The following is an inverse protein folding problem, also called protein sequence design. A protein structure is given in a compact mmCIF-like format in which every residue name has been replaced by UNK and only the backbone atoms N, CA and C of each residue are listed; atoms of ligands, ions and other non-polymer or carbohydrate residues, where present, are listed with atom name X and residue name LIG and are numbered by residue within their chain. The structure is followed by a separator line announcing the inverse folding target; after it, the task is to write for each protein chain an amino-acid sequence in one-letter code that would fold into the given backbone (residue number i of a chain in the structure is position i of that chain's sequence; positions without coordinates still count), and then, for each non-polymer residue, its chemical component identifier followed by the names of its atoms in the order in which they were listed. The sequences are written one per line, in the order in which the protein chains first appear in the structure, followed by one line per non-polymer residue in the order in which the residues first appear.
data_IF_727151820103
#
_entry.id   IF_727151820103
#
_cell.length_a   1.000
_cell.length_b   1.000
_cell.length_c   1.000
_cell.angle_alpha   90.00
_cell.angle_beta   90.00
_cell.angle_gamma   90.00
#
_symmetry.space_group_name_H-M   'P 1'
#
loop_
_entity.id
_entity.type
_entity.pdbx_description
1 polymer ?
#
# COMPACT_ATOMS: atom_id res chain seq x y z
N UNK A 1 -31.83 50.82 -12.45
CA UNK A 1 -31.09 50.03 -12.29
C UNK A 1 -30.90 49.01 -11.15
N UNK A 2 -31.63 47.53 -11.47
CA UNK A 2 -30.78 46.70 -10.78
C UNK A 2 -29.91 45.45 -11.26
N UNK A 3 -28.58 45.29 -10.92
CA UNK A 3 -27.77 44.92 -11.50
C UNK A 3 -27.54 44.09 -10.38
N UNK A 4 -27.82 42.41 -10.78
CA UNK A 4 -27.67 41.18 -10.04
C UNK A 4 -26.16 40.86 -10.41
N UNK A 5 -25.57 40.81 -9.29
CA UNK A 5 -24.35 40.30 -8.87
C UNK A 5 -24.09 38.88 -9.13
N UNK A 6 -23.89 37.85 -10.25
CA UNK A 6 -23.85 36.52 -9.50
C UNK A 6 -22.48 36.03 -9.36
N UNK A 7 -22.55 35.96 -8.33
CA UNK A 7 -21.04 35.46 -7.51
C UNK A 7 -21.04 33.94 -8.15
N UNK A 8 -20.32 33.90 -9.32
CA UNK A 8 -19.62 32.37 -9.96
C UNK A 8 -18.74 31.97 -8.73
N UNK A 9 -18.90 30.97 -8.06
CA UNK A 9 -18.38 30.46 -7.13
C UNK A 9 -17.81 29.19 -8.14
N UNK A 10 -16.29 29.87 -8.62
CA UNK A 10 -15.52 28.63 -8.90
C UNK A 10 -14.75 27.56 -8.03
N UNK A 11 -15.58 26.76 -7.93
CA UNK A 11 -15.59 25.25 -6.98
C UNK A 11 -13.93 24.90 -8.08
N UNK A 12 -12.67 25.43 -7.44
CA UNK A 12 -11.29 24.49 -7.93
C UNK A 12 -11.20 23.15 -7.29
N UNK A 13 -11.93 22.67 -8.32
CA UNK A 13 -11.62 20.94 -7.87
C UNK A 13 -10.15 20.64 -7.82
N UNK A 14 -9.90 20.43 -6.68
CA UNK A 14 -8.96 20.01 -6.07
C UNK A 14 -8.77 18.37 -6.72
N UNK A 15 -7.92 18.16 -7.89
CA UNK A 15 -7.35 17.13 -8.01
C UNK A 15 -6.61 16.66 -7.04
N UNK A 16 -7.20 15.67 -6.04
CA UNK A 16 -6.21 15.37 -5.35
C UNK A 16 -5.30 13.98 -5.83
N UNK A 17 -3.91 14.33 -5.83
CA UNK A 17 -3.23 13.29 -6.57
C UNK A 17 -3.33 11.84 -6.08
N UNK A 18 -3.79 10.69 -6.90
CA UNK A 18 -3.60 9.81 -6.63
C UNK A 18 -2.85 9.16 -5.28
N UNK A 19 -3.19 8.20 -4.40
CA UNK A 19 -2.32 7.58 -3.22
C UNK A 19 -1.33 6.79 -4.07
N UNK A 20 -1.54 5.79 -5.00
CA UNK A 20 -1.04 4.94 -5.82
C UNK A 20 -0.64 4.72 -7.23
N UNK A 21 0.18 5.29 -7.57
CA UNK A 21 0.05 5.37 -9.38
C UNK A 21 0.77 3.87 -9.53
N UNK A 22 -0.08 3.23 -10.65
CA UNK A 22 0.84 2.22 -10.67
C UNK A 22 1.37 2.16 -12.48
N UNK A 23 2.47 1.35 -12.37
CA UNK A 23 3.22 1.26 -13.72
C UNK A 23 3.29 0.47 -14.13
N UNK A 24 3.30 -0.81 -15.59
CA UNK A 24 3.72 -1.59 -15.66
C UNK A 24 4.59 -1.96 -17.07
N UNK A 25 5.15 -2.75 -17.23
CA UNK A 25 5.43 -3.17 -18.38
C UNK A 25 5.11 -4.77 -18.68
N UNK A 26 5.43 -5.46 -19.80
CA UNK A 26 5.40 -6.90 -20.33
C UNK A 26 5.15 -7.93 -18.93
N UNK A 27 6.30 -7.81 -17.88
CA UNK A 27 6.71 -8.65 -16.93
C UNK A 27 6.88 -8.26 -15.74
N UNK A 28 6.37 -6.57 -15.56
CA UNK A 28 6.62 -6.52 -14.19
C UNK A 28 5.65 -5.38 -13.65
N UNK A 29 5.44 -4.82 -12.24
CA UNK A 29 4.38 -3.56 -12.06
C UNK A 29 5.18 -2.99 -10.83
N UNK A 30 5.19 -1.68 -10.83
CA UNK A 30 5.91 -1.11 -10.38
C UNK A 30 4.34 -0.26 -9.52
N UNK A 31 4.12 -0.24 -8.34
CA UNK A 31 3.53 0.44 -7.45
C UNK A 31 4.69 2.13 -6.84
N UNK A 32 3.94 3.31 -7.36
CA UNK A 32 4.33 4.64 -6.49
C UNK A 32 3.57 4.83 -5.24
N UNK A 33 3.93 4.70 -4.27
CA UNK A 33 3.24 4.83 -3.07
C UNK A 33 3.29 6.25 -2.37
N UNK A 34 2.34 7.27 -2.28
CA UNK A 34 2.51 8.83 -1.98
C UNK A 34 1.20 8.77 -0.09
N UNK A 35 1.79 8.53 0.70
CA UNK A 35 1.26 9.39 1.36
C UNK A 35 1.32 10.84 1.90
N UNK A 36 -0.24 11.40 2.07
CA UNK A 36 -0.46 12.53 1.85
C UNK A 36 0.08 13.38 2.96
N UNK A 37 0.76 14.79 2.92
CA UNK A 37 1.37 15.23 4.34
C UNK A 37 3.15 14.72 4.50
N UNK A 38 3.36 14.09 3.23
CA UNK A 38 4.80 13.45 3.95
C UNK A 38 5.63 13.80 2.71
N UNK A 39 7.03 13.45 2.86
CA UNK A 39 7.58 13.74 1.68
C UNK A 39 8.54 12.11 1.10
N UNK A 40 8.38 11.46 2.23
CA UNK A 40 8.86 9.91 1.49
C UNK A 40 7.74 9.61 1.03
N UNK A 41 8.26 8.73 0.08
CA UNK A 41 7.52 8.08 -1.05
C UNK A 41 8.53 7.19 -1.32
N UNK A 42 7.17 5.34 -1.22
CA UNK A 42 7.97 4.23 -1.66
C UNK A 42 7.55 3.72 -2.52
N UNK A 43 8.27 2.38 -3.61
CA UNK A 43 7.79 1.79 -4.59
C UNK A 43 7.85 0.37 -3.60
N UNK A 44 6.77 -0.28 -4.56
CA UNK A 44 6.88 -1.39 -4.27
C UNK A 44 7.04 -2.25 -6.12
N UNK A 45 7.75 -3.27 -6.57
CA UNK A 45 7.89 -3.85 -7.64
C UNK A 45 8.20 -4.93 -7.19
N UNK A 46 6.89 -5.99 -8.47
CA UNK A 46 6.49 -7.53 -8.37
C UNK A 46 6.49 -7.72 -9.62
N UNK A 47 6.99 -9.18 -10.21
CA UNK A 47 7.33 -9.75 -11.13
C UNK A 47 8.62 -9.49 -11.70
N UNK A 48 8.85 -9.60 -13.17
CA UNK A 48 10.14 -9.23 -13.23
C UNK A 48 10.41 -10.82 -14.11
N UNK A 49 9.89 -11.78 -14.44
CA UNK A 49 9.85 -13.11 -14.98
C UNK A 49 9.94 -13.00 -16.49
N UNK A 50 10.94 -13.15 -17.21
CA UNK A 50 10.96 -12.95 -18.52
C UNK A 50 10.79 -14.86 -19.42
N UNK A 51 10.58 -15.91 -18.61
CA UNK A 51 10.58 -17.32 -19.30
C UNK A 51 9.51 -17.48 -18.46
N UNK A 52 8.67 -18.30 -19.89
CA UNK A 52 7.19 -18.94 -19.56
C UNK A 52 7.14 -20.20 -20.38
N UNK A 53 8.97 -20.92 -19.22
CA UNK A 53 9.18 -22.24 -19.56
C UNK A 53 8.77 -23.15 -18.31
N UNK A 54 8.87 -24.55 -18.65
CA UNK A 54 8.08 -25.59 -17.55
C UNK A 54 9.09 -25.53 -16.10
N UNK A 55 9.56 -24.33 -15.88
CA UNK A 55 10.89 -24.01 -14.84
C UNK A 55 10.03 -22.68 -14.52
N UNK A 56 8.94 -22.08 -14.51
CA UNK A 56 8.38 -21.11 -14.39
C UNK A 56 9.57 -20.00 -13.35
N UNK A 57 10.39 -18.93 -13.53
CA UNK A 57 11.29 -17.98 -12.45
C UNK A 57 9.63 -17.79 -11.22
N UNK A 58 9.78 -17.56 -9.85
CA UNK A 58 8.79 -17.22 -9.33
C UNK A 58 8.68 -16.12 -9.35
N UNK A 59 7.47 -14.89 -9.15
CA UNK A 59 7.52 -13.81 -9.01
C UNK A 59 7.98 -13.14 -7.89
N UNK A 60 9.11 -12.41 -8.19
CA UNK A 60 9.78 -11.42 -7.24
C UNK A 60 8.75 -10.49 -6.67
N UNK A 61 8.99 -9.90 -5.42
CA UNK A 61 8.80 -8.64 -4.80
C UNK A 61 9.75 -8.04 -4.43
N UNK A 62 10.08 -6.57 -4.41
CA UNK A 62 11.08 -5.57 -3.86
C UNK A 62 10.65 -4.78 -3.57
N UNK A 63 10.91 -3.63 -2.14
CA UNK A 63 10.13 -2.45 -1.83
C UNK A 63 11.43 -1.72 -1.58
N UNK A 64 11.30 -0.22 -2.43
CA UNK A 64 12.55 0.84 -2.13
C UNK A 64 11.40 1.95 -1.27
N UNK A 65 12.47 2.76 -0.35
CA UNK A 65 11.98 4.11 -0.03
C UNK A 65 12.48 5.09 -0.62
N UNK A 66 11.99 5.88 -1.94
CA UNK A 66 12.79 6.97 -2.34
C UNK A 66 12.93 8.22 -2.12
N UNK A 67 14.46 8.71 -2.08
CA UNK A 67 14.20 10.10 -2.32
C UNK A 67 14.34 10.75 -3.66
N UNK A 68 13.50 12.13 -3.71
CA UNK A 68 13.66 13.02 -4.76
C UNK A 68 15.22 13.51 -4.73
N UNK A 69 15.72 13.41 -5.77
CA UNK A 69 17.28 13.61 -6.38
C UNK A 69 17.03 14.46 -8.01
N UNK A 70 17.38 15.69 -8.16
CA UNK A 70 17.19 16.16 -9.29
C UNK A 70 15.86 15.89 -10.52
N UNK A 71 14.67 15.86 -9.92
CA UNK A 71 13.14 15.52 -10.87
C UNK A 71 13.56 14.12 -10.89
N UNK A 72 14.35 13.14 -10.13
CA UNK A 72 14.25 12.05 -10.06
C UNK A 72 14.10 10.96 -9.26
N UNK A 73 14.18 10.01 -8.68
CA UNK A 73 14.21 9.41 -7.41
C UNK A 73 15.23 8.25 -7.34
N UNK A 74 15.76 8.51 -6.04
CA UNK A 74 16.83 7.04 -5.56
C UNK A 74 16.76 6.54 -4.19
N UNK A 75 16.37 5.49 -4.90
CA UNK A 75 15.41 4.13 -4.10
C UNK A 75 16.95 3.69 -3.31
N UNK A 76 16.43 3.51 -2.07
CA UNK A 76 17.22 2.09 -1.54
C UNK A 76 16.45 1.32 -0.81
N UNK A 77 16.61 0.03 -1.15
CA UNK A 77 16.31 -1.31 -0.99
C UNK A 77 16.09 -1.18 0.28
N UNK A 78 14.47 -1.39 1.31
CA UNK A 78 14.47 -1.34 2.54
C UNK A 78 14.04 -2.63 3.21
N UNK A 79 14.01 -3.67 4.07
CA UNK A 79 13.54 -4.32 4.36
C UNK A 79 11.94 -4.70 4.04
N UNK A 80 11.46 -5.95 3.71
CA UNK A 80 9.94 -6.17 3.52
C UNK A 80 9.83 -7.82 3.28
N UNK A 81 8.49 -8.26 3.72
CA UNK A 81 8.04 -9.56 4.19
C UNK A 81 6.73 -10.32 2.97
N UNK A 82 6.59 -10.82 2.40
CA UNK A 82 5.40 -11.39 1.77
C UNK A 82 5.21 -12.98 2.14
N UNK A 83 4.18 -13.11 1.48
CA UNK A 83 3.58 -14.60 1.75
C UNK A 83 5.01 -15.63 1.58
N UNK A 84 5.49 -15.41 0.45
CA UNK A 84 6.47 -15.53 -0.86
C UNK A 84 7.78 -16.17 -0.27
N UNK A 85 8.33 -14.18 0.22
CA UNK A 85 9.96 -13.81 0.65
C UNK A 85 10.08 -12.82 1.68
N UNK A 86 11.34 -12.94 2.24
CA UNK A 86 11.82 -11.73 3.53
C UNK A 86 12.95 -11.28 2.87
N UNK A 87 13.01 -9.77 3.39
CA UNK A 87 15.05 -9.44 2.90
C UNK A 87 14.51 -8.41 4.74
N UNK A 88 16.18 -8.39 5.01
CA UNK A 88 16.27 -8.11 6.03
C UNK A 88 16.91 -6.58 6.57
N UNK A 89 16.99 -6.64 5.20
CA UNK A 89 18.91 -5.57 4.95
C UNK A 89 18.24 -4.33 3.91
N UNK A 90 19.35 -3.31 4.21
CA UNK A 90 19.10 -2.10 3.51
C UNK A 90 20.80 -1.75 2.23
N UNK A 91 20.38 -2.20 1.47
CA UNK A 91 21.37 -2.33 0.49
C UNK A 91 21.03 -1.87 -1.17
N UNK A 92 21.84 -1.30 -1.88
CA UNK A 92 21.42 -1.18 -3.41
C UNK A 92 20.70 0.05 -3.78
N UNK A 93 21.67 1.03 -4.39
CA UNK A 93 20.58 2.23 -4.50
C UNK A 93 19.61 2.06 -6.36
N UNK A 94 19.01 2.45 -6.57
CA UNK A 94 18.47 2.40 -7.61
C UNK A 94 18.04 3.39 -8.06
N UNK A 95 18.04 3.65 -9.56
CA UNK A 95 17.08 5.22 -10.03
C UNK A 95 16.20 5.19 -10.49
N UNK A 96 14.83 5.69 -10.31
CA UNK A 96 13.55 6.07 -10.77
C UNK A 96 13.51 7.51 -11.64
N UNK A 97 13.50 7.24 -12.99
CA UNK A 97 13.13 8.70 -14.16
C UNK A 97 12.49 8.76 -14.29
N UNK A 98 11.14 9.52 -13.65
CA UNK A 98 10.09 10.05 -14.52
C UNK A 98 9.90 10.64 -15.42
N UNK A 99 9.22 10.10 -16.41
CA UNK A 99 9.25 11.32 -17.89
C UNK A 99 7.37 11.11 -18.34
N UNK A 100 7.15 11.82 -17.42
CA UNK A 100 5.28 11.95 -17.88
C UNK A 100 4.60 10.79 -17.70
N UNK A 101 3.97 10.20 -18.83
CA UNK A 101 3.05 8.53 -17.93
C UNK A 101 4.11 7.39 -18.02
N UNK A 102 5.34 8.08 -18.06
CA UNK A 102 6.44 6.52 -18.24
C UNK A 102 7.63 6.93 -16.51
N UNK A 103 7.61 5.55 -16.25
CA UNK A 103 9.04 5.75 -15.39
C UNK A 103 10.01 4.29 -15.85
N UNK A 104 11.15 5.21 -15.63
CA UNK A 104 12.25 4.08 -16.41
C UNK A 104 12.98 3.85 -14.69
N UNK A 105 13.00 2.66 -14.37
CA UNK A 105 13.84 1.75 -13.57
C UNK A 105 14.93 0.99 -14.25
N UNK A 106 16.38 1.82 -13.15
CA UNK A 106 17.51 1.50 -13.63
C UNK A 106 18.36 0.97 -12.12
N UNK A 107 18.84 -0.49 -12.14
CA UNK A 107 19.69 -0.83 -11.18
C UNK A 107 21.17 -1.23 -11.68
N UNK A 108 21.97 -0.42 -10.71
CA UNK A 108 23.49 -1.24 -11.10
C UNK A 108 23.97 -2.17 -10.49
N UNK A 109 22.61 -2.88 -9.99
CA UNK A 109 23.43 -4.20 -9.15
C UNK A 109 22.45 -5.35 -9.45
N UNK A 110 22.52 -6.26 -9.84
CA UNK A 110 21.17 -7.64 -9.27
C UNK A 110 20.89 -7.82 -7.93
N UNK A 111 19.61 -7.83 -8.26
CA UNK A 111 18.98 -8.30 -6.80
C UNK A 111 19.17 -9.26 -6.75
N UNK A 112 20.06 -9.39 -5.55
CA UNK A 112 20.60 -11.21 -5.00
C UNK A 112 19.46 -11.97 -4.23
N UNK A 113 18.30 -11.34 -3.77
CA UNK A 113 16.99 -11.72 -3.38
C UNK A 113 16.12 -12.31 -4.26
N UNK A 114 16.04 -11.82 -5.78
CA UNK A 114 15.29 -12.66 -7.02
C UNK A 114 15.69 -13.57 -7.11
N UNK A 115 14.81 -14.81 -7.95
CA UNK A 115 15.39 -15.75 -8.90
C UNK A 115 16.14 -15.37 -9.91
N UNK A 116 17.20 -16.49 -10.03
CA UNK A 116 17.96 -16.30 -11.72
C UNK A 116 17.07 -15.89 -12.61
N UNK A 117 17.46 -14.92 -13.72
CA UNK A 117 16.79 -14.38 -14.64
C UNK A 117 15.60 -13.56 -14.28
N UNK A 118 14.80 -12.84 -13.17
CA UNK A 118 14.36 -11.65 -12.69
C UNK A 118 15.23 -10.53 -13.10
N UNK A 119 14.44 -9.81 -14.21
CA UNK A 119 15.35 -8.36 -14.50
C UNK A 119 13.87 -7.24 -14.77
N UNK A 120 13.97 -6.06 -13.69
CA UNK A 120 13.13 -5.23 -13.53
C UNK A 120 13.60 -4.07 -14.35
N UNK A 121 14.99 -3.96 -14.92
CA UNK A 121 15.07 -3.20 -15.58
C UNK A 121 14.43 -2.31 -16.91
N UNK A 122 14.44 -0.82 -16.83
CA UNK A 122 13.79 -0.91 -18.64
C UNK A 122 12.07 0.37 -18.13
N UNK A 123 12.10 0.07 -19.05
CA UNK A 123 10.04 1.68 -18.85
C UNK A 123 9.16 0.50 -18.56
N UNK A 124 8.06 1.57 -17.73
CA UNK A 124 6.61 1.12 -17.12
C UNK A 124 6.01 2.34 -17.57
N UNK A 125 5.02 1.83 -18.01
CA UNK A 125 3.87 2.76 -18.72
C UNK A 125 3.09 2.89 -17.37
N UNK A 126 2.38 4.44 -17.15
CA UNK A 126 1.23 4.69 -16.07
C UNK A 126 0.32 3.67 -16.41
N UNK A 127 -0.84 2.85 -16.03
CA UNK A 127 -1.95 2.40 -15.88
C UNK A 127 -2.89 3.49 -15.49
N UNK A 128 -3.89 3.92 -16.26
CA UNK A 128 -4.83 4.24 -16.24
C UNK A 128 -6.26 3.94 -15.10
N UNK A 129 -6.87 4.43 -14.29
CA UNK A 129 -7.06 3.90 -13.09
C UNK A 129 -8.80 3.32 -13.78
N UNK A 130 -9.21 3.54 -14.90
CA UNK A 130 -10.12 2.99 -15.44
C UNK A 130 -10.20 1.64 -15.97
N UNK A 131 -8.78 1.57 -16.74
CA UNK A 131 -8.46 0.25 -17.13
C UNK A 131 -8.77 -0.88 -16.17
N UNK A 132 -9.44 -1.91 -16.58
CA UNK A 132 -9.45 -3.30 -15.38
C UNK A 132 -8.18 -3.86 -14.75
N UNK A 133 -7.02 -3.60 -15.63
CA UNK A 133 -5.53 -4.19 -14.89
C UNK A 133 -5.31 -3.16 -14.21
N UNK A 134 -5.59 -1.71 -13.52
CA UNK A 134 -4.96 -1.23 -12.75
C UNK A 134 -5.58 -1.94 -11.19
N UNK A 135 -6.78 -2.63 -11.38
CA UNK A 135 -7.62 -3.08 -10.17
C UNK A 135 -7.01 -4.10 -10.39
N UNK A 136 -6.42 -4.65 -10.90
CA UNK A 136 -5.54 -6.46 -11.12
C UNK A 136 -4.53 -6.39 -10.46
N UNK A 137 -3.61 -5.33 -10.78
CA UNK A 137 -2.49 -4.97 -9.94
C UNK A 137 -2.61 -4.18 -8.83
N UNK A 138 -3.32 -3.22 -8.55
CA UNK A 138 -3.69 -2.44 -7.03
C UNK A 138 -3.98 -3.43 -6.09
N UNK A 139 -4.76 -4.69 -6.59
CA UNK A 139 -5.71 -6.20 -5.89
C UNK A 139 -4.31 -6.90 -5.26
N UNK A 140 -2.85 -6.88 -6.20
CA UNK A 140 -1.42 -7.62 -5.87
C UNK A 140 -0.88 -6.89 -4.96
N UNK A 141 -0.89 -5.54 -5.46
CA UNK A 141 0.31 -4.92 -4.19
C UNK A 141 -0.61 -4.50 -3.13
N UNK A 142 -2.00 -4.21 -2.89
CA UNK A 142 -1.73 -4.38 -1.45
C UNK A 142 -2.31 -5.43 -0.74
N UNK A 143 -2.26 -6.58 -1.06
CA UNK A 143 -2.14 -7.74 -0.56
C UNK A 143 -0.73 -7.86 0.45
N UNK A 144 0.33 -7.81 -1.16
CA UNK A 144 1.66 -7.54 -0.81
C UNK A 144 1.65 -7.09 0.55
N UNK A 145 1.72 -5.41 0.18
CA UNK A 145 1.74 -4.43 1.63
C UNK A 145 1.12 -5.02 2.72
N UNK A 146 -0.35 -5.12 2.88
CA UNK A 146 -0.72 -5.74 3.91
C UNK A 146 -0.16 -6.41 4.73
N UNK A 147 0.62 -7.90 3.65
CA UNK A 147 1.20 -8.71 4.47
C UNK A 147 2.71 -8.64 5.22
N UNK A 148 3.18 -7.48 4.53
CA UNK A 148 4.37 -6.87 5.03
C UNK A 148 4.24 -5.86 6.42
N UNK A 149 2.66 -5.38 6.74
CA UNK A 149 2.60 -4.54 7.12
C UNK A 149 2.06 -5.43 8.70
N UNK A 150 1.65 -6.49 8.63
CA UNK A 150 1.05 -7.49 9.86
C UNK A 150 3.01 -7.93 10.39
N UNK A 151 3.80 -7.85 9.17
CA UNK A 151 5.32 -8.66 9.99
C UNK A 151 5.86 -6.92 10.19
N UNK A 152 5.85 -5.85 10.06
CA UNK A 152 5.85 -4.67 10.76
C UNK A 152 5.31 -4.43 12.27
N UNK A 153 3.73 -4.29 12.23
CA UNK A 153 3.46 -4.77 13.59
C UNK A 153 3.82 -5.94 14.55
N UNK A 154 4.06 -7.04 13.92
CA UNK A 154 4.38 -8.43 14.93
C UNK A 154 5.56 -8.14 15.16
N UNK A 155 6.44 -6.92 14.99
CA UNK A 155 7.93 -6.63 15.08
C UNK A 155 7.62 -5.45 16.02
N UNK A 156 6.99 -5.23 16.19
CA UNK A 156 6.40 -3.95 17.34
C UNK A 156 6.51 -2.52 16.65
N UNK A 157 6.62 -2.26 15.30
CA UNK A 157 6.62 -1.42 14.46
C UNK A 157 5.21 -0.91 14.03
N UNK A 158 4.29 -0.41 15.09
CA UNK A 158 2.97 -0.05 14.07
C UNK A 158 2.87 1.16 13.64
N UNK A 159 4.07 1.95 13.98
CA UNK A 159 3.92 3.06 12.91
C UNK A 159 3.85 3.06 11.16
N UNK A 160 5.10 1.86 11.01
CA UNK A 160 5.64 1.97 9.98
C UNK A 160 4.60 0.57 8.97
N UNK A 161 3.91 -0.41 10.17
CA UNK A 161 2.44 -0.96 9.51
C UNK A 161 1.79 0.36 9.05
N UNK A 162 0.93 1.18 9.56
CA UNK A 162 0.16 1.98 9.21
C UNK A 162 0.51 3.11 8.19
N UNK A 163 1.99 3.25 8.24
CA UNK A 163 2.23 3.95 7.19
C UNK A 163 2.66 3.21 6.01
N UNK A 164 2.67 1.92 5.57
CA UNK A 164 2.69 0.76 4.36
C UNK A 164 0.98 0.82 3.95
N UNK A 165 0.12 0.57 4.64
CA UNK A 165 -1.48 0.65 4.43
C UNK A 165 -2.23 1.78 4.04
N UNK A 166 -1.71 2.95 5.00
CA UNK A 166 -2.19 4.24 4.18
C UNK A 166 -2.72 4.66 3.00
N UNK A 167 -1.50 5.07 2.55
CA UNK A 167 -1.66 4.37 0.98
C UNK A 167 -2.98 3.92 -0.04
N UNK A 168 -2.48 2.60 0.06
CA UNK A 168 -4.26 2.09 -0.34
C UNK A 168 -5.11 1.74 0.37
N UNK A 169 -5.66 2.56 1.93
CA UNK A 169 -6.83 2.44 2.59
C UNK A 169 -7.77 3.70 2.26
N UNK A 170 -6.27 4.84 1.58
CA UNK A 170 -7.03 5.79 1.27
C UNK A 170 -7.15 5.93 -1.13
N UNK A 171 -6.43 5.45 -1.05
CA UNK A 171 -6.86 4.86 -3.15
C UNK A 171 -7.80 3.68 -3.33
N UNK A 172 -8.45 2.85 -1.77
CA UNK A 172 -9.45 2.05 -2.03
C UNK A 172 -10.33 3.37 -1.69
N UNK A 173 -10.56 3.54 -0.82
CA UNK A 173 -11.69 4.67 -0.35
C UNK A 173 -12.22 5.53 -1.85
N UNK A 174 -10.99 6.01 -2.05
CA UNK A 174 -11.36 7.24 -3.57
C UNK A 174 -12.17 6.10 -4.44
N UNK A 175 -11.79 5.14 -4.88
CA UNK A 175 -11.90 4.16 -5.72
C UNK A 175 -13.20 2.98 -5.61
N UNK A 176 -13.95 3.14 -4.53
CA UNK A 176 -14.84 2.59 -4.02
C UNK A 176 -14.31 1.17 -3.88
N UNK A 177 -12.84 0.81 -3.76
CA UNK A 177 -12.36 -0.69 -3.40
C UNK A 177 -12.53 -1.25 -1.97
N UNK A 178 -12.60 -2.22 -1.52
CA UNK A 178 -13.27 -2.85 -0.01
C UNK A 178 -12.90 -3.75 -0.04
N UNK A 179 -11.83 -4.31 1.05
CA UNK A 179 -10.97 -5.54 1.41
C UNK A 179 -11.16 -5.45 3.26
N UNK A 180 -12.26 -6.73 3.51
CA UNK A 180 -12.84 -6.50 4.19
C UNK A 180 -11.67 -6.93 5.97
N UNK A 181 -11.05 -7.63 5.48
CA UNK A 181 -9.66 -8.06 6.71
C UNK A 181 -8.75 -6.71 6.81
N UNK A 182 -8.53 -5.85 5.58
CA UNK A 182 -7.54 -5.25 5.51
C UNK A 182 -7.90 -3.93 6.16
N UNK A 183 -8.86 -3.72 5.80
CA UNK A 183 -9.57 -2.11 6.14
C UNK A 183 -9.91 -2.84 7.99
N UNK A 184 -10.04 -3.85 8.71
CA UNK A 184 -10.36 -4.40 9.37
C UNK A 184 -8.71 -4.11 10.93
N UNK A 185 -7.66 -4.34 9.83
CA UNK A 185 -6.77 -5.02 10.26
C UNK A 185 -6.17 -3.22 10.43
N UNK A 186 -6.47 -2.30 9.67
CA UNK A 186 -5.84 -1.38 9.47
C UNK A 186 -6.33 -0.17 10.29
N UNK A 187 -7.76 -0.51 10.63
CA UNK A 187 -8.43 0.15 12.08
C UNK A 187 -8.06 -0.42 13.51
N UNK A 188 -7.73 -1.62 13.66
CA UNK A 188 -6.92 -1.92 14.74
C UNK A 188 -5.69 -1.57 14.88
N UNK A 189 -4.75 -1.51 13.80
CA UNK A 189 -3.57 -0.96 13.72
C UNK A 189 -3.39 0.53 14.28
N UNK A 190 -4.38 1.55 13.85
CA UNK A 190 -4.92 2.68 14.44
C UNK A 190 -5.23 3.05 15.68
N UNK A 191 -5.40 2.54 16.30
CA UNK A 191 -6.36 2.10 18.02
C UNK A 191 -4.98 2.12 18.77
N UNK A 192 -4.16 0.88 17.59
CA UNK A 192 -2.77 0.53 18.78
C UNK A 192 -1.60 1.87 18.47
N UNK A 193 -2.11 2.50 17.56
CA UNK A 193 -1.04 4.01 17.53
C UNK A 193 -1.75 4.74 18.20
N UNK A 194 -2.75 4.64 19.42
CA UNK A 194 -3.88 5.53 20.03
C UNK A 194 -4.42 6.95 18.93
N UNK A 195 -4.55 6.53 17.29
CA UNK A 195 -5.13 6.99 16.20
C UNK A 195 -7.00 7.09 16.68
N UNK A 196 -7.49 6.97 17.54
CA UNK A 196 -8.57 6.26 17.79
C UNK A 196 -9.87 7.28 16.72
N UNK A 197 -9.58 8.21 16.38
CA UNK A 197 -10.60 8.97 15.73
C UNK A 197 -10.86 8.51 14.51
N UNK A 198 -9.45 8.12 13.59
CA UNK A 198 -9.28 7.75 12.65
C UNK A 198 -9.11 6.12 12.29
N UNK A 199 -9.23 5.18 13.27
CA UNK A 199 -9.81 4.30 13.63
C UNK A 199 -11.20 3.74 13.55
N UNK A 200 -11.91 4.75 14.52
CA UNK A 200 -13.13 4.48 14.48
C UNK A 200 -13.91 5.36 12.88
N UNK A 201 -12.99 5.61 12.08
CA UNK A 201 -13.89 6.05 10.86
C UNK A 201 -13.89 4.59 10.27
N UNK A 202 -12.58 4.35 10.13
CA UNK A 202 -12.19 3.09 9.46
C UNK A 202 -13.10 1.67 9.44
N UNK A 203 -13.33 1.23 10.77
CA UNK A 203 -13.64 0.48 11.65
C UNK A 203 -15.48 0.76 11.10
N UNK A 204 -16.25 1.70 11.65
CA UNK A 204 -17.20 2.22 10.75
C UNK A 204 -17.92 2.15 9.54
N UNK A 205 -16.80 1.90 8.50
CA UNK A 205 -16.95 1.56 7.39
C UNK A 205 -17.02 0.44 7.11
N UNK A 206 -16.02 -0.82 7.87
CA UNK A 206 -16.30 -2.40 7.63
C UNK A 206 -17.41 -2.24 8.07
N UNK A 207 -17.93 -2.01 9.51
CA UNK A 207 -19.63 -2.33 9.86
C UNK A 207 -20.29 -2.00 9.15
N UNK A 208 -20.44 -0.92 8.15
CA UNK A 208 -21.77 -0.11 7.48
C UNK A 208 -21.62 -1.57 6.42
N UNK A 209 -20.49 -1.76 5.99
CA UNK A 209 -20.35 -2.82 4.14
C UNK A 209 -20.41 -3.86 4.69
N UNK A 210 -19.77 -5.07 5.78
CA UNK A 210 -20.14 -5.96 6.91
C UNK A 210 -21.70 -6.40 7.44
N UNK A 211 -22.50 -6.46 6.96
CA UNK A 211 -23.50 -6.58 8.42
C UNK A 211 -22.79 -7.95 9.77
N UNK A 212 -22.57 -8.79 8.96
CA UNK A 212 -21.89 -9.76 9.93
C UNK A 212 -20.55 -9.59 10.73
N UNK A 213 -19.74 -8.51 10.92
CA UNK A 213 -18.85 -7.91 11.28
C UNK A 213 -19.13 -6.98 12.77
N UNK A 214 -20.61 -6.71 13.05
CA UNK A 214 -21.00 -6.51 13.93
C UNK A 214 -20.70 -6.82 15.40
N UNK A 215 -20.33 -7.92 15.22
CA UNK A 215 -20.34 -8.40 16.90
C UNK A 215 -18.91 -8.41 17.41
N UNK A 216 -17.31 -8.54 16.88
CA UNK A 216 -16.38 -8.14 17.01
C UNK A 216 -16.23 -6.90 17.16
N UNK A 217 -16.13 -6.17 16.67
CA UNK A 217 -16.19 -4.47 16.92
C UNK A 217 -16.43 -3.77 17.78
N UNK A 218 -17.51 -4.45 18.14
CA UNK A 218 -18.18 -4.07 19.45
C UNK A 218 -17.85 -4.45 20.49
N UNK A 219 -17.08 -5.50 20.72
CA UNK A 219 -16.51 -6.34 21.63
C UNK A 219 -14.95 -5.08 21.94
N UNK A 220 -14.70 -4.94 21.14
CA UNK A 220 -13.36 -3.96 20.66
C UNK A 220 -13.73 -2.47 21.14
N UNK A 221 -14.87 -2.02 20.64
CA UNK A 221 -15.51 -0.41 21.04
C UNK A 221 -15.88 -0.80 22.66
N UNK A 222 -16.75 -1.83 23.09
CA UNK A 222 -16.77 -2.29 24.32
C UNK A 222 -15.21 -1.75 25.86
N UNK A 223 -14.02 -2.32 25.11
CA UNK A 223 -13.10 -2.20 25.89
C UNK A 223 -12.44 -0.56 25.35
N UNK A 224 -12.63 0.22 24.83
CA UNK A 224 -12.35 1.61 24.55
C UNK A 224 -13.29 2.71 25.26
N UNK A 225 -14.33 2.39 25.63
CA UNK A 225 -15.18 3.01 26.40
C UNK A 225 -15.11 2.74 27.93
N UNK A 226 -14.50 1.80 28.59
CA UNK A 226 -14.17 0.95 29.73
C UNK A 226 -12.95 1.14 30.60
N UNK A 227 -12.48 2.16 31.35
CA UNK A 227 -11.39 1.99 31.95
C UNK A 227 -9.81 1.04 30.99
N UNK A 228 -8.99 2.04 31.44
CA UNK A 228 -7.56 1.89 30.86
C UNK A 228 -6.77 0.41 31.68
N UNK A 229 -6.64 -0.52 30.99
CA UNK A 229 -6.04 -1.73 31.64
C UNK A 229 -5.28 -2.33 30.30
N UNK A 230 -3.82 -2.08 30.80
CA UNK A 230 -2.88 -3.49 30.36
C UNK A 230 -3.08 -4.36 30.30
N UNK A 231 -2.70 -5.10 28.55
CA UNK A 231 -2.60 -6.63 28.35
C UNK A 231 -3.83 -6.76 28.00
N UNK A 232 -3.82 -7.90 27.19
CA UNK A 232 -3.78 -9.28 26.70
C UNK A 232 -2.49 -10.02 25.69
N UNK A 233 -2.00 -10.72 25.88
CA UNK A 233 -0.97 -11.43 24.78
C UNK A 233 -1.75 -12.43 23.71
N UNK A 234 -0.70 -12.25 22.54
CA UNK A 234 -0.79 -13.27 21.64
C UNK A 234 -1.58 -14.73 22.30
N UNK A 235 -2.60 -15.00 21.76
CA UNK A 235 -3.32 -16.31 21.19
C UNK A 235 -4.46 -16.37 21.02
N UNK A 236 -5.01 -17.21 19.70
CA UNK A 236 -6.25 -16.87 19.57
C UNK A 236 -7.12 -16.28 18.55
N UNK A 237 -6.31 -16.25 17.19
CA UNK A 237 -7.19 -16.37 15.84
C UNK A 237 -6.27 -16.77 15.23
N UNK A 238 -6.80 -17.99 14.96
CA UNK A 238 -6.43 -19.33 13.70
C UNK A 238 -7.45 -20.32 14.07
N UNK A 239 -8.36 -20.47 13.69
CA UNK A 239 -10.26 -21.25 13.48
C UNK A 239 -10.91 -20.89 13.90
N UNK A 240 -11.42 -19.95 12.62
CA UNK A 240 -12.95 -20.43 12.07
C UNK A 240 -12.69 -19.93 10.37
N UNK A 241 -12.18 -20.52 9.60
CA UNK A 241 -12.80 -20.58 8.24
C UNK A 241 -12.12 -21.89 7.97
N UNK A 242 -13.07 -22.56 7.59
CA UNK A 242 -12.98 -24.23 7.04
C UNK A 242 -14.72 -24.19 6.21
#
# INVERSE_FOLDING_TARGET
MKVIISAFVLFFSSYAAASIQIYENDTSVLGLEKTEGKTEVTSTLYGGSNDSGAASPADCVVKYSLKIDGGNYRGILIPFSTEYMSYSNEKNEASFEPNGSVITYLSNAFLDICPMGTDFTGDYNLVDVRNPDYKNNFDALIKLNHTNALNLFNSEDVYRAIELLEPYIRESISNNYYYSNIFNDYGFLLQQAGRNSDALSILNLVIKKNQNVQLFILILLMHIGGWGINLMPRKTIRSTYH
#
